data_IF_334372734556
#
_entry.id   IF_334372734556
#
_cell.length_a   1.000
_cell.length_b   1.000
_cell.length_c   1.000
_cell.angle_alpha   90.00
_cell.angle_beta   90.00
_cell.angle_gamma   90.00
#
_symmetry.space_group_name_H-M   'P 1'
#
loop_
_entity.id
_entity.type
_entity.pdbx_description
1 polymer ?
#
# COMPACT_ATOMS: atom_id res chain seq x y z
N UNK A 1 -12.80 21.59 3.02
CA UNK A 1 -13.20 19.76 2.49
C UNK A 1 -13.09 19.38 1.60
N UNK A 2 -13.51 20.44 0.49
CA UNK A 2 -12.39 20.22 -0.75
C UNK A 2 -10.90 19.93 -1.66
N UNK A 3 -10.43 21.02 -0.59
CA UNK A 3 -8.80 20.78 -0.94
C UNK A 3 -8.14 19.45 -0.50
N UNK A 4 -9.21 18.95 1.15
CA UNK A 4 -8.65 17.67 1.33
C UNK A 4 -9.06 16.82 -0.02
N UNK A 5 -10.02 16.58 -0.09
CA UNK A 5 -10.28 15.25 -1.35
C UNK A 5 -9.70 15.58 -2.17
N UNK A 6 -9.05 16.79 -2.84
CA UNK A 6 -8.37 16.94 -4.06
C UNK A 6 -6.50 16.20 -3.56
N UNK A 7 -6.17 16.72 -2.36
CA UNK A 7 -5.00 16.71 -2.21
C UNK A 7 -5.29 15.00 -2.29
N UNK A 8 -5.73 14.07 -1.21
CA UNK A 8 -5.78 12.70 -0.92
C UNK A 8 -6.20 11.94 -2.26
N UNK A 9 -7.01 12.12 -3.07
CA UNK A 9 -7.22 11.79 -4.52
C UNK A 9 -5.45 11.92 -4.81
N UNK A 10 -5.85 13.08 -5.15
CA UNK A 10 -4.24 13.54 -6.23
C UNK A 10 -2.64 12.43 -5.62
N UNK A 11 -2.68 12.23 -3.94
CA UNK A 11 -1.45 11.70 -3.37
C UNK A 11 -2.26 9.87 -3.95
N UNK A 12 -3.50 9.65 -4.01
CA UNK A 12 -3.49 8.34 -4.16
C UNK A 12 -3.03 7.92 -5.56
N UNK A 13 -3.58 8.93 -6.79
CA UNK A 13 -3.05 8.50 -7.64
C UNK A 13 -1.76 8.65 -7.94
N UNK A 14 -0.80 9.27 -7.58
CA UNK A 14 1.01 9.72 -7.59
C UNK A 14 1.22 8.36 -6.55
N UNK A 15 0.77 7.79 -5.52
CA UNK A 15 0.96 6.38 -4.73
C UNK A 15 0.78 5.26 -5.94
N UNK A 16 0.02 5.53 -6.50
CA UNK A 16 -0.34 4.46 -8.06
C UNK A 16 0.46 4.33 -8.99
N UNK A 17 0.79 5.69 -9.30
CA UNK A 17 1.56 5.33 -10.16
C UNK A 17 3.25 4.97 -10.04
N UNK A 18 3.39 5.75 -8.61
CA UNK A 18 4.68 5.29 -8.16
C UNK A 18 4.56 3.84 -7.95
N UNK A 19 4.10 3.09 -7.44
CA UNK A 19 3.79 1.63 -7.05
C UNK A 19 4.10 0.68 -8.32
N UNK A 20 3.20 1.18 -9.49
CA UNK A 20 3.36 0.55 -10.73
C UNK A 20 4.60 0.85 -10.98
N UNK A 21 5.71 1.70 -11.01
CA UNK A 21 6.89 1.91 -11.74
C UNK A 21 7.91 1.27 -10.79
N UNK A 22 7.87 1.21 -9.83
CA UNK A 22 8.59 0.15 -8.46
C UNK A 22 8.01 -0.92 -9.35
N UNK A 23 7.09 -2.01 -9.03
CA UNK A 23 6.84 -2.86 -9.52
C UNK A 23 7.37 -3.47 -10.87
N UNK A 24 7.63 -2.61 -11.76
CA UNK A 24 7.83 -2.93 -13.22
C UNK A 24 9.35 -3.14 -13.24
N UNK A 25 10.07 -2.23 -12.12
CA UNK A 25 11.51 -2.21 -11.82
C UNK A 25 11.69 -2.73 -11.14
N UNK A 26 11.41 -3.25 -10.27
CA UNK A 26 11.16 -4.72 -9.51
C UNK A 26 11.41 -6.09 -9.49
N UNK A 27 10.13 -5.87 -10.57
CA UNK A 27 9.91 -7.00 -11.37
C UNK A 27 11.26 -7.62 -11.88
N UNK A 28 12.11 -7.04 -12.59
CA UNK A 28 13.11 -7.54 -13.45
C UNK A 28 14.20 -8.12 -12.27
N UNK A 29 14.20 -7.07 -11.11
CA UNK A 29 15.32 -8.02 -10.17
C UNK A 29 14.71 -8.58 -8.77
N UNK A 30 13.26 -9.05 -9.24
CA UNK A 30 12.92 -9.46 -7.70
C UNK A 30 12.74 -11.75 -8.00
N UNK A 31 13.16 -11.63 -9.32
CA UNK A 31 13.13 -12.95 -9.94
C UNK A 31 14.69 -13.40 -9.24
N UNK A 32 15.79 -12.78 -8.64
CA UNK A 32 16.52 -13.51 -8.01
C UNK A 32 16.95 -13.87 -6.19
N UNK A 33 15.64 -13.92 -5.63
CA UNK A 33 15.41 -14.86 -4.86
C UNK A 33 14.19 -15.04 -4.16
N UNK A 34 13.70 -16.17 -3.59
CA UNK A 34 12.05 -16.40 -3.65
C UNK A 34 11.26 -15.41 -2.41
N UNK A 35 12.08 -15.12 -1.46
CA UNK A 35 11.30 -13.98 -0.44
C UNK A 35 11.35 -12.74 -1.22
N UNK A 36 12.26 -12.45 -2.03
CA UNK A 36 11.77 -10.96 -2.83
C UNK A 36 10.64 -11.04 -3.53
N UNK A 37 10.82 -11.87 -4.47
CA UNK A 37 9.46 -12.16 -5.40
C UNK A 37 8.46 -12.56 -4.06
N UNK A 38 8.35 -13.54 -3.26
CA UNK A 38 7.02 -13.18 -2.28
C UNK A 38 6.66 -11.73 -1.61
N UNK A 39 7.92 -10.93 -1.01
CA UNK A 39 7.81 -9.53 -0.71
C UNK A 39 6.97 -8.65 -1.83
N UNK A 40 7.47 -9.04 -3.04
CA UNK A 40 6.84 -7.74 -4.19
C UNK A 40 5.43 -8.23 -4.47
N UNK A 41 4.78 -9.23 -4.51
CA UNK A 41 3.46 -9.92 -4.78
C UNK A 41 3.04 -9.56 -3.02
N UNK A 42 3.06 -9.53 -2.05
CA UNK A 42 2.23 -9.14 -1.11
C UNK A 42 2.28 -7.78 -1.22
N UNK A 43 3.24 -7.06 -1.37
CA UNK A 43 3.12 -5.08 -2.00
C UNK A 43 2.02 -4.65 -3.07
N UNK A 44 2.18 -5.26 -4.14
CA UNK A 44 1.60 -5.58 -4.96
C UNK A 44 -0.03 -5.96 -4.35
N UNK A 45 -0.25 -6.91 -3.83
CA UNK A 45 -1.71 -7.36 -3.16
C UNK A 45 -1.98 -6.65 -2.25
N UNK A 46 -1.45 -6.09 -1.02
CA UNK A 46 -1.94 -4.91 -0.54
C UNK A 46 -2.43 -3.49 -1.09
N UNK A 47 -1.82 -3.14 -1.97
CA UNK A 47 -2.15 -2.04 -3.11
C UNK A 47 -2.83 -2.02 -3.40
N UNK A 48 -3.41 -3.28 -4.37
CA UNK A 48 -5.11 -3.61 -4.91
C UNK A 48 -5.76 -3.47 -3.55
N UNK A 49 -5.89 -3.88 -2.60
CA UNK A 49 -6.44 -4.22 -1.39
C UNK A 49 -6.74 -2.39 -1.07
N UNK A 50 -5.97 -1.99 -1.10
CA UNK A 50 -5.59 -0.59 -0.13
C UNK A 50 -6.88 -0.07 -1.35
N UNK A 51 -6.65 0.12 -2.58
CA UNK A 51 -7.23 0.85 -3.64
C UNK A 51 -8.87 0.56 -3.69
N UNK A 52 -9.50 -0.80 -3.36
CA UNK A 52 -10.76 -1.23 -3.41
C UNK A 52 -11.28 -0.75 -2.04
N UNK A 53 -10.78 -0.81 -0.92
CA UNK A 53 -11.54 -0.53 0.28
C UNK A 53 -11.18 1.35 0.57
N UNK A 54 -10.21 2.14 -0.50
CA UNK A 54 -10.32 3.45 -0.61
C UNK A 54 -11.97 3.65 -1.68
N UNK A 55 -12.05 3.17 -2.43
CA UNK A 55 -13.16 3.41 -3.06
C UNK A 55 -14.39 2.69 -2.52
N UNK A 56 -14.34 1.77 -1.45
CA UNK A 56 -15.18 1.40 -1.08
C UNK A 56 -15.63 2.52 0.10
N UNK A 57 -14.99 2.93 0.91
CA UNK A 57 -15.16 3.76 1.95
C UNK A 57 -15.79 5.29 1.30
N UNK A 58 -15.63 5.56 -0.40
CA UNK A 58 -15.82 6.73 -0.78
C UNK A 58 -17.32 6.02 -1.11
N UNK A 59 -17.37 5.53 -1.28
CA UNK A 59 -19.09 4.83 -1.82
C UNK A 59 -19.69 4.94 -0.45
N UNK A 60 -19.65 4.48 0.82
CA UNK A 60 -19.99 4.46 1.81
C UNK A 60 -20.42 6.17 2.79
N UNK A 61 -19.40 6.77 2.22
CA UNK A 61 -19.68 7.89 3.12
C UNK A 61 -20.50 9.01 3.23
N UNK A 62 -21.74 9.08 2.19
CA UNK A 62 -22.65 9.65 2.33
C UNK A 62 -23.77 9.27 3.37
N UNK A 63 -23.81 7.78 3.86
CA UNK A 63 -24.04 7.46 5.34
C UNK A 63 -23.45 7.38 6.29
N UNK A 64 -22.42 8.70 6.92
CA UNK A 64 -22.24 8.82 7.68
C UNK A 64 -23.03 9.36 8.70
N UNK A 65 -23.08 8.59 10.25
CA UNK A 65 -24.00 9.44 11.27
C UNK A 65 -22.62 9.68 12.04
N UNK A 66 -22.87 10.93 12.48
CA UNK A 66 -21.56 11.43 13.13
C UNK A 66 -22.11 10.54 15.00
N UNK A 67 -20.90 10.55 15.51
CA UNK A 67 -20.96 10.11 16.84
C UNK A 67 -21.28 8.39 16.73
N UNK A 68 -21.28 7.72 15.67
CA UNK A 68 -22.04 6.57 15.82
C UNK A 68 -20.85 5.62 14.68
N UNK A 69 -20.17 4.63 15.65
CA UNK A 69 -19.81 4.07 14.43
C UNK A 69 -20.18 2.85 13.49
N UNK A 70 -20.04 3.12 12.68
CA UNK A 70 -20.69 2.06 11.48
C UNK A 70 -19.78 1.61 10.34
N UNK A 71 -20.61 1.29 9.07
CA UNK A 71 -19.57 0.91 7.73
C UNK A 71 -18.32 1.28 7.78
N UNK A 72 -18.54 2.91 7.87
CA UNK A 72 -17.55 3.62 7.13
C UNK A 72 -16.82 4.08 8.04
N UNK A 73 -16.73 4.26 8.97
CA UNK A 73 -15.32 3.74 10.25
C UNK A 73 -15.10 2.79 10.26
N UNK A 74 -15.28 1.23 9.44
CA UNK A 74 -14.55 -0.10 9.75
C UNK A 74 -13.96 -0.14 8.26
N UNK A 75 -14.29 0.65 7.43
CA UNK A 75 -13.56 0.78 6.08
C UNK A 75 -12.69 1.74 5.65
N UNK A 76 -12.67 2.89 6.65
CA UNK A 76 -11.87 3.58 6.57
C UNK A 76 -10.60 2.96 7.72
N UNK A 77 -11.07 2.64 8.62
CA UNK A 77 -9.92 2.10 9.94
C UNK A 77 -9.26 0.68 8.61
N UNK A 78 -9.56 0.14 8.23
CA UNK A 78 -8.84 -1.16 7.46
C UNK A 78 -8.07 -0.30 6.06
N UNK A 79 -8.72 0.39 5.63
CA UNK A 79 -8.04 1.37 4.16
C UNK A 79 -6.79 1.80 4.84
N UNK A 80 -6.98 2.40 6.52
CA UNK A 80 -5.54 2.62 7.19
C UNK A 80 -4.72 2.03 7.24
N UNK A 81 -4.88 0.83 7.97
CA UNK A 81 -4.18 -0.08 8.50
C UNK A 81 -3.62 -1.12 7.28
N UNK A 82 -4.15 -1.22 6.18
CA UNK A 82 -3.54 -1.90 4.89
C UNK A 82 -2.63 -0.60 4.68
N UNK A 83 -3.05 0.51 4.48
CA UNK A 83 -2.16 1.33 3.72
C UNK A 83 -0.73 1.27 4.74
N UNK A 84 -0.49 1.22 5.85
CA UNK A 84 0.75 1.37 6.93
C UNK A 84 1.37 -0.84 6.42
N UNK A 85 0.58 -1.59 6.18
CA UNK A 85 0.85 -2.55 5.74
C UNK A 85 1.85 -2.51 4.47
N UNK A 86 1.53 -2.09 3.66
CA UNK A 86 2.02 -1.60 2.83
C UNK A 86 3.16 -1.03 2.42
N UNK A 87 3.29 0.00 3.53
CA UNK A 87 4.03 0.98 3.87
C UNK A 87 5.40 0.11 4.36
N UNK A 88 4.88 -0.75 5.58
CA UNK A 88 5.93 -1.83 5.64
C UNK A 88 6.56 -2.96 4.79
N UNK A 89 5.66 -3.52 3.32
CA UNK A 89 6.17 -3.98 2.26
C UNK A 89 6.84 -3.60 1.60
N UNK A 90 6.76 -2.16 1.19
CA UNK A 90 8.06 -1.73 0.77
C UNK A 90 8.83 -1.57 1.12
N UNK A 91 9.37 -1.24 2.69
CA UNK A 91 9.96 -1.04 3.34
C UNK A 91 11.13 -2.63 3.59
N UNK A 92 10.28 -3.57 3.44
CA UNK A 92 10.76 -5.23 3.74
C UNK A 92 11.77 -5.35 2.17
N UNK A 93 10.80 -5.06 0.75
CA UNK A 93 10.94 -5.16 -0.47
C UNK A 93 12.50 -4.29 -0.42
N UNK A 94 12.55 -2.72 -0.24
CA UNK A 94 13.57 -2.24 -0.50
C UNK A 94 14.98 -2.32 0.45
N UNK A 95 14.53 -3.23 1.82
CA UNK A 95 15.65 -3.65 2.69
C UNK A 95 16.46 -5.24 2.12
N UNK A 96 15.61 -6.01 1.25
CA UNK A 96 15.74 -7.17 0.43
C UNK A 96 16.14 -7.07 -0.87
N UNK A 97 15.84 -6.09 -1.37
CA UNK A 97 16.58 -5.38 -2.80
C UNK A 97 17.91 -4.91 -2.82
N UNK A 98 18.32 -4.38 -1.32
CA UNK A 98 19.67 -3.71 -1.10
C UNK A 98 20.82 -4.64 -0.63
N UNK A 99 20.28 -5.93 -0.39
CA UNK A 99 21.36 -7.00 -0.91
C UNK A 99 22.50 -6.72 0.55
N UNK A 100 22.20 -6.38 1.50
CA UNK A 100 23.38 -6.13 3.02
C UNK A 100 23.72 -7.64 2.49
N UNK A 101 24.71 -8.23 2.23
CA UNK A 101 25.48 -9.64 2.42
C UNK A 101 25.94 -9.35 3.92
N UNK A 102 25.67 -9.65 5.11
CA UNK A 102 25.98 -10.11 6.68
C UNK A 102 27.37 -11.14 6.23
N UNK A 103 28.34 -9.93 6.29
CA UNK A 103 29.58 -10.67 6.25
C UNK A 103 30.02 -11.37 6.92
N UNK A 104 29.79 -13.19 7.00
CA UNK A 104 29.70 -14.21 8.11
C UNK A 104 31.32 -14.42 7.95
N UNK A 105 31.91 -13.55 8.12
CA UNK A 105 33.81 -13.97 8.52
C UNK A 105 33.45 -13.58 9.37
N UNK A 106 33.30 -14.41 10.78
CA UNK A 106 34.35 -14.13 12.56
C UNK A 106 34.24 -15.75 12.52
#
# INVERSE_FOLDING_TARGET
TQTVHFIHRGLAYALLIMIILFFVKTKKSALKTRYLSNAVTIVLSLVLLQAVLGIISVLISPGIIPGKWGAFEWMAQLHQVVGMLLTLGMVATWYLSTGKTFNRNL
#
